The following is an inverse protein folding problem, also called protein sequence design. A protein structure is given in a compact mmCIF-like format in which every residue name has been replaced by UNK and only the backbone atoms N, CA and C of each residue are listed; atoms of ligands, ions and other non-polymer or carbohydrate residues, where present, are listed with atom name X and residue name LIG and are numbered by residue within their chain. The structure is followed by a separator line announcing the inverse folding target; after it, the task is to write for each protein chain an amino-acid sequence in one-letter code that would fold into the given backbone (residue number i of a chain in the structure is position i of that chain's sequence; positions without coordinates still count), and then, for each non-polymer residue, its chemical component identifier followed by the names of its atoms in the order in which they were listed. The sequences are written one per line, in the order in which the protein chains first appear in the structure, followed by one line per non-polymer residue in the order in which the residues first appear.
data_IF_247554191068
#
_entry.id   IF_247554191068
#
_cell.length_a   1.000
_cell.length_b   1.000
_cell.length_c   1.000
_cell.angle_alpha   90.00
_cell.angle_beta   90.00
_cell.angle_gamma   90.00
#
_symmetry.space_group_name_H-M   'P 1'
#
loop_
_entity.id
_entity.type
_entity.pdbx_description
1 polymer ?
#
# COMPACT_ATOMS: atom_id res chain seq x y z
N UNK A 1 -3.34 29.80 6.52
CA UNK A 1 -3.21 29.26 5.26
C UNK A 1 -2.03 28.00 5.37
N UNK A 2 -2.55 26.85 5.55
CA UNK A 2 -1.24 25.69 5.20
C UNK A 2 -1.40 25.22 4.35
N UNK A 3 -0.55 25.54 3.56
CA UNK A 3 0.18 24.75 2.06
C UNK A 3 0.55 23.65 2.72
N UNK A 4 -0.60 22.47 2.19
CA UNK A 4 0.71 21.32 2.45
C UNK A 4 1.37 21.11 1.29
N UNK A 5 2.63 21.17 0.94
CA UNK A 5 3.28 21.12 -0.09
C UNK A 5 3.47 19.03 0.14
N UNK A 6 2.89 18.41 -0.79
CA UNK A 6 3.20 16.77 -0.90
C UNK A 6 4.19 16.75 -1.77
N UNK A 7 5.38 16.49 -1.37
CA UNK A 7 6.64 16.03 -2.38
C UNK A 7 6.91 14.39 -1.92
N UNK A 8 7.80 14.15 -2.88
CA UNK A 8 7.99 12.52 -3.89
C UNK A 8 8.33 11.41 -2.31
N UNK A 9 8.16 11.92 -1.45
CA UNK A 9 8.57 10.22 -0.24
C UNK A 9 7.07 9.86 0.18
N UNK A 10 6.66 8.80 0.19
CA UNK A 10 5.44 7.98 0.22
C UNK A 10 5.83 7.16 1.50
N UNK A 11 7.12 7.64 1.72
CA UNK A 11 7.80 6.23 3.38
C UNK A 11 7.69 7.97 4.45
N UNK A 12 7.31 7.28 5.51
CA UNK A 12 7.60 8.58 6.75
C UNK A 12 8.39 7.47 7.91
N UNK A 13 9.29 7.67 8.12
CA UNK A 13 9.80 7.04 9.43
C UNK A 13 9.60 7.91 10.39
N UNK A 14 9.36 7.00 11.57
CA UNK A 14 8.82 7.56 12.35
C UNK A 14 9.78 6.66 13.97
N UNK A 15 10.76 7.56 14.51
CA UNK A 15 11.57 6.70 15.67
C UNK A 15 10.98 6.25 17.03
N UNK A 16 9.37 7.11 17.24
CA UNK A 16 8.82 6.71 18.33
C UNK A 16 7.38 6.89 17.79
N UNK A 17 6.57 5.67 18.64
CA UNK A 17 4.89 5.55 17.89
C UNK A 17 4.16 7.20 18.69
N UNK A 18 4.72 7.76 19.29
CA UNK A 18 4.08 9.13 19.39
C UNK A 18 4.57 9.92 18.25
N UNK A 19 5.54 9.95 17.56
CA UNK A 19 5.91 10.49 16.07
C UNK A 19 4.53 10.05 15.18
N UNK A 20 4.29 8.69 14.71
CA UNK A 20 3.29 8.18 14.21
C UNK A 20 1.79 8.56 14.20
N UNK A 21 1.84 8.83 16.09
CA UNK A 21 0.60 8.92 16.31
C UNK A 21 -0.06 10.41 15.78
N UNK A 22 0.98 11.64 15.86
CA UNK A 22 0.18 12.77 14.76
C UNK A 22 0.02 12.67 13.61
N UNK A 23 0.27 11.94 13.24
CA UNK A 23 -0.48 11.47 11.63
C UNK A 23 -1.59 10.65 11.13
N UNK A 24 -1.92 9.37 12.37
CA UNK A 24 -3.32 9.07 12.39
C UNK A 24 -4.04 9.13 13.62
N UNK A 25 -5.20 9.40 13.57
CA UNK A 25 -5.93 9.12 14.28
C UNK A 25 -6.12 8.08 15.62
N UNK A 26 -6.32 8.15 16.43
CA UNK A 26 -6.39 7.01 17.60
C UNK A 26 -7.31 5.54 17.51
N UNK A 27 -8.18 6.62 17.27
CA UNK A 27 -9.68 5.42 16.34
C UNK A 27 -9.41 4.36 15.58
N UNK A 28 -8.01 4.72 14.31
CA UNK A 28 -7.55 3.55 13.76
C UNK A 28 -6.55 2.92 14.10
N UNK A 29 -5.96 3.03 15.10
CA UNK A 29 -4.66 2.97 15.59
C UNK A 29 -4.95 1.34 16.79
N UNK A 30 -4.08 -0.08 16.72
CA UNK A 30 -4.36 -0.72 17.62
C UNK A 30 -3.59 -0.44 18.98
N UNK A 31 -4.40 -0.93 19.67
CA UNK A 31 -4.20 -0.92 21.76
C UNK A 31 -2.65 -0.50 21.88
N UNK A 32 -1.40 -1.76 21.11
CA UNK A 32 -0.34 -1.82 21.12
C UNK A 32 0.44 -0.68 21.02
N UNK A 33 0.11 0.05 20.00
CA UNK A 33 0.45 1.52 19.52
C UNK A 33 -0.59 2.89 20.45
N UNK A 34 -1.04 2.71 21.06
CA UNK A 34 -2.12 3.34 21.83
C UNK A 34 -3.52 4.09 21.52
N UNK A 35 -3.73 3.15 20.38
CA UNK A 35 -5.30 3.93 20.01
C UNK A 35 -6.32 3.18 20.21
N UNK A 36 -7.56 2.99 19.53
CA UNK A 36 -8.78 2.71 20.42
C UNK A 36 -8.95 0.40 19.56
N UNK A 37 -8.33 1.22 18.22
CA UNK A 37 -8.31 -0.69 18.13
C UNK A 37 -8.46 -1.67 18.82
N UNK A 38 -8.37 -2.88 18.59
CA UNK A 38 -8.14 -4.43 19.00
C UNK A 38 -6.66 -4.50 19.66
N UNK A 39 -6.14 -5.19 19.92
CA UNK A 39 -4.65 -4.94 19.63
C UNK A 39 -3.83 -6.19 18.71
N UNK A 40 -2.82 -6.41 18.27
CA UNK A 40 -2.02 -6.88 16.70
C UNK A 40 -2.62 -7.96 17.38
N UNK A 41 -2.43 -8.68 18.42
CA UNK A 41 -2.75 -10.02 18.53
C UNK A 41 -3.98 -10.55 17.89
N UNK A 42 -5.32 -10.09 18.20
CA UNK A 42 -6.52 -10.11 18.15
C UNK A 42 -6.85 -9.47 16.41
N UNK A 43 -6.08 -8.40 16.37
CA UNK A 43 -6.37 -8.03 14.17
C UNK A 43 -5.91 -9.14 14.00
N UNK A 44 -4.89 -9.24 13.79
CA UNK A 44 -4.11 -11.10 13.10
C UNK A 44 -4.86 -12.29 13.40
N UNK A 45 -5.37 -12.37 14.47
CA UNK A 45 -6.43 -13.56 14.36
C UNK A 45 -7.36 -13.43 13.28
N UNK A 46 -8.29 -12.28 13.23
CA UNK A 46 -9.58 -11.81 12.67
C UNK A 46 -8.71 -11.74 11.23
N UNK A 47 -7.85 -11.41 10.80
CA UNK A 47 -7.56 -11.44 9.54
C UNK A 47 -6.74 -12.78 9.24
N UNK A 48 -6.28 -13.82 10.22
CA UNK A 48 -6.10 -14.82 9.25
C UNK A 48 -7.61 -16.11 8.98
N UNK A 49 -8.63 -15.20 9.66
CA UNK A 49 -10.29 -15.81 9.53
C UNK A 49 -10.53 -15.29 8.39
N UNK A 50 -10.32 -14.16 8.03
CA UNK A 50 -10.42 -13.72 6.63
C UNK A 50 -9.64 -13.89 5.70
N UNK A 51 -8.68 -14.88 5.74
CA UNK A 51 -7.87 -15.06 4.45
C UNK A 51 -8.60 -17.06 4.46
N UNK A 52 -8.61 -17.54 5.47
CA UNK A 52 -9.46 -18.88 5.28
C UNK A 52 -10.91 -18.34 5.10
N UNK A 53 -11.68 -17.61 5.37
CA UNK A 53 -13.04 -17.35 4.30
C UNK A 53 -12.97 -17.10 2.87
N UNK A 54 -12.24 -16.25 2.28
CA UNK A 54 -11.83 -16.22 1.42
C UNK A 54 -10.90 -17.18 0.62
N UNK A 55 -10.40 -18.44 1.17
CA UNK A 55 -9.49 -18.97 0.60
C UNK A 55 -9.51 -19.24 -0.92
N UNK A 56 -10.72 -19.95 -1.29
CA UNK A 56 -11.27 -20.22 -2.72
C UNK A 56 -11.68 -19.35 -3.89
N UNK A 57 -10.92 -17.88 -3.09
CA UNK A 57 -11.33 -17.14 -4.47
C UNK A 57 -10.06 -16.66 -4.45
N UNK A 58 -8.83 -16.66 -3.50
CA UNK A 58 -6.92 -16.79 -4.00
C UNK A 58 -7.09 -18.28 -4.97
N UNK A 59 -7.39 -19.25 -4.49
CA UNK A 59 -7.60 -20.52 -5.73
C UNK A 59 -7.74 -20.07 -6.93
N UNK A 60 -8.97 -19.33 -7.26
CA UNK A 60 -9.56 -18.80 -8.54
C UNK A 60 -8.44 -18.06 -8.76
N UNK A 61 -7.96 -16.89 -8.42
CA UNK A 61 -7.12 -15.65 -8.43
C UNK A 61 -6.12 -16.41 -9.16
N UNK A 62 -5.04 -17.64 -8.56
CA UNK A 62 -3.74 -18.47 -8.80
C UNK A 62 -4.40 -18.96 -10.10
N UNK A 63 -5.66 -19.23 -10.54
CA UNK A 63 -5.64 -19.96 -11.65
C UNK A 63 -5.66 -18.67 -13.08
N UNK A 64 -6.14 -17.47 -12.97
CA UNK A 64 -6.61 -16.31 -13.62
C UNK A 64 -5.02 -16.35 -14.41
N UNK A 65 -5.13 -15.77 -15.70
CA UNK A 65 -4.22 -15.48 -16.62
C UNK A 65 -4.65 -14.36 -17.19
N UNK A 66 -3.93 -13.18 -17.70
CA UNK A 66 -3.85 -11.88 -17.99
C UNK A 66 -4.18 -13.07 -19.68
N UNK A 67 -5.20 -12.45 -20.43
CA UNK A 67 -5.43 -12.42 -22.37
C UNK A 67 -4.25 -10.64 -22.37
N UNK A 68 -2.88 -11.43 -22.55
CA UNK A 68 -1.87 -10.37 -23.55
C UNK A 68 -2.57 -9.47 -24.43
N UNK A 69 -3.71 -10.36 -25.69
CA UNK A 69 -4.29 -9.79 -26.94
C UNK A 69 -5.10 -8.97 -26.86
N UNK A 70 -5.97 -8.49 -25.02
CA UNK A 70 -6.02 -7.32 -25.28
C UNK A 70 -5.75 -6.43 -24.64
N UNK A 71 -4.22 -6.51 -24.58
CA UNK A 71 -3.54 -5.20 -23.50
C UNK A 71 -3.71 -4.01 -24.39
N UNK A 72 -3.76 -2.95 -24.30
CA UNK A 72 -4.29 -1.79 -25.34
C UNK A 72 -2.80 -1.34 -25.57
N UNK A 73 -1.96 -1.61 -25.42
CA UNK A 73 -0.37 -0.87 -25.20
C UNK A 73 0.67 -1.59 -25.22
N UNK A 74 1.17 -2.07 -26.36
CA UNK A 74 2.57 -2.61 -26.20
C UNK A 74 3.30 -1.82 -24.84
N UNK A 75 4.08 -2.29 -24.08
CA UNK A 75 5.67 -1.82 -23.15
C UNK A 75 6.61 -1.62 -23.84
N UNK A 76 6.37 -0.68 -24.11
CA UNK A 76 7.37 0.17 -24.91
C UNK A 76 8.94 -0.11 -23.72
N UNK A 77 9.72 -0.87 -24.02
CA UNK A 77 11.05 -0.41 -23.37
C UNK A 77 11.92 0.39 -23.36
N UNK A 78 11.97 1.50 -22.81
CA UNK A 78 12.62 2.33 -22.76
C UNK A 78 13.73 2.23 -22.06
N UNK A 79 15.03 2.06 -23.12
CA UNK A 79 16.46 1.61 -22.56
C UNK A 79 16.83 2.86 -21.42
N UNK A 80 16.26 4.18 -21.54
CA UNK A 80 16.82 5.19 -20.60
C UNK A 80 15.94 5.23 -19.37
N UNK A 81 14.26 4.73 -19.09
CA UNK A 81 13.32 4.92 -18.40
C UNK A 81 13.00 3.71 -17.74
N UNK A 82 12.99 2.88 -18.45
CA UNK A 82 12.45 1.49 -18.36
C UNK A 82 10.95 1.45 -18.24
N UNK A 83 10.23 0.51 -18.04
CA UNK A 83 8.88 0.03 -18.30
C UNK A 83 8.12 1.14 -17.87
N UNK A 84 7.67 1.81 -18.79
CA UNK A 84 6.26 2.93 -19.11
C UNK A 84 5.53 2.71 -17.68
N UNK A 85 5.04 3.55 -16.52
CA UNK A 85 4.70 3.47 -15.71
C UNK A 85 5.09 3.58 -14.70
N UNK A 86 5.51 3.20 -14.34
CA UNK A 86 7.15 3.41 -12.62
C UNK A 86 7.69 4.70 -12.49
N UNK A 87 7.69 5.88 -13.38
CA UNK A 87 8.55 6.80 -13.32
C UNK A 87 7.32 8.02 -13.56
N UNK A 88 7.97 8.80 -12.10
CA UNK A 88 7.87 9.99 -11.73
C UNK A 88 8.52 10.96 -13.03
N UNK A 89 8.21 11.83 -14.06
CA UNK A 89 8.90 12.76 -14.99
C UNK A 89 9.99 13.64 -13.77
N UNK A 90 11.58 13.35 -14.00
CA UNK A 90 12.28 13.77 -13.21
C UNK A 90 12.60 15.29 -13.57
N UNK A 91 12.06 16.66 -13.31
CA UNK A 91 12.11 17.49 -13.74
C UNK A 91 14.03 18.04 -13.17
N UNK A 92 14.50 18.06 -14.03
CA UNK A 92 16.20 18.24 -13.24
C UNK A 92 16.47 19.56 -14.37
N UNK A 93 16.66 20.86 -13.31
CA UNK A 93 17.31 22.26 -13.78
C UNK A 93 18.81 22.14 -13.64
#
# INVERSE_FOLDING_TARGET
MNKVYLLPFQVMMHSTVEGLQKYLPKSILPKDYGGDLPSLRTLADEWNKNFEKYADRFDKLDEMEVDETLRSTPLQDDELLGIYGHFRKLDID
#
